data_IF_517087202134
#
_entry.id   IF_517087202134
#
_cell.length_a   1.000
_cell.length_b   1.000
_cell.length_c   1.000
_cell.angle_alpha   90.00
_cell.angle_beta   90.00
_cell.angle_gamma   90.00
#
_symmetry.space_group_name_H-M   'P 1'
#
loop_
_entity.id
_entity.type
_entity.pdbx_description
1 polymer ?
#
# COMPACT_ATOMS: atom_id res chain seq x y z
N UNK A 1 7.08 -37.54 78.43
CA UNK A 1 7.98 -37.13 78.07
C UNK A 1 8.43 -37.47 76.63
N UNK A 2 8.70 -36.41 75.95
CA UNK A 2 8.46 -35.56 75.07
C UNK A 2 8.70 -35.53 73.21
N UNK A 3 7.78 -35.15 72.43
CA UNK A 3 7.55 -34.20 71.54
C UNK A 3 8.78 -34.97 70.47
N UNK A 4 8.00 -34.77 69.08
CA UNK A 4 8.15 -34.06 67.84
C UNK A 4 7.38 -34.18 66.72
N UNK A 5 6.41 -33.07 66.80
CA UNK A 5 5.94 -32.50 65.59
C UNK A 5 6.94 -31.90 64.40
N UNK A 6 6.99 -32.15 63.08
CA UNK A 6 7.32 -31.36 62.31
C UNK A 6 5.95 -30.94 61.61
N UNK A 7 6.68 -29.34 61.22
CA UNK A 7 5.35 -29.32 60.38
C UNK A 7 6.57 -28.91 58.77
N UNK A 8 5.36 -29.47 57.70
CA UNK A 8 5.71 -29.17 56.06
C UNK A 8 5.37 -28.07 55.47
N UNK A 9 5.74 -26.79 55.45
CA UNK A 9 6.00 -25.53 55.06
C UNK A 9 5.49 -25.18 53.42
N UNK A 10 4.59 -25.55 52.56
CA UNK A 10 5.01 -25.22 51.59
C UNK A 10 4.37 -23.66 51.21
N UNK A 11 5.76 -23.16 50.58
CA UNK A 11 6.05 -21.92 50.17
C UNK A 11 5.45 -21.79 48.73
N UNK A 12 4.51 -21.55 48.29
CA UNK A 12 4.02 -21.21 46.92
C UNK A 12 4.70 -19.53 46.46
N UNK A 13 5.35 -19.53 45.71
CA UNK A 13 6.70 -18.59 45.61
C UNK A 13 5.02 -18.12 43.88
N UNK A 14 5.04 -16.93 44.49
CA UNK A 14 3.87 -16.50 43.25
C UNK A 14 5.00 -15.53 42.38
N UNK A 15 5.75 -16.15 41.66
CA UNK A 15 6.08 -15.39 40.36
C UNK A 15 5.13 -14.55 39.43
N UNK A 16 4.89 -13.35 40.20
CA UNK A 16 3.86 -12.56 39.02
C UNK A 16 5.18 -12.11 38.19
N UNK A 17 4.82 -12.85 37.07
CA UNK A 17 5.38 -12.35 35.52
C UNK A 17 4.88 -10.72 35.26
N UNK A 18 5.62 -10.07 35.03
CA UNK A 18 4.55 -8.63 34.84
C UNK A 18 5.41 -8.57 33.73
N UNK A 19 4.23 -8.38 32.92
CA UNK A 19 4.27 -8.27 31.39
C UNK A 19 4.86 -7.05 31.31
N UNK A 20 5.95 -6.84 30.40
CA UNK A 20 6.21 -5.39 30.09
C UNK A 20 5.16 -4.50 29.36
N UNK A 21 4.48 -3.27 30.17
CA UNK A 21 3.82 -2.63 29.87
C UNK A 21 4.44 -2.57 28.43
N UNK A 22 3.65 -2.65 27.60
CA UNK A 22 3.90 -2.47 26.07
C UNK A 22 4.05 -0.48 26.38
N UNK A 23 4.77 -0.37 26.01
CA UNK A 23 5.12 1.04 25.53
C UNK A 23 4.27 1.59 24.46
N UNK A 24 3.42 2.54 25.16
CA UNK A 24 1.97 2.99 24.14
C UNK A 24 2.51 4.23 22.77
N UNK A 25 2.65 3.31 21.61
CA UNK A 25 3.19 4.08 20.41
C UNK A 25 2.19 5.39 20.06
N UNK A 26 2.84 6.73 20.46
CA UNK A 26 2.47 8.13 20.31
C UNK A 26 2.42 8.42 18.82
N UNK A 27 1.36 8.20 18.34
CA UNK A 27 1.84 8.62 16.79
C UNK A 27 0.85 10.05 16.51
N UNK A 28 0.26 10.62 17.31
CA UNK A 28 -0.29 11.91 17.51
C UNK A 28 0.64 12.92 16.71
N UNK A 29 -0.08 13.83 16.03
CA UNK A 29 0.79 14.68 15.39
C UNK A 29 0.86 15.35 14.11
N UNK A 30 1.46 16.16 13.73
CA UNK A 30 1.07 16.86 12.19
C UNK A 30 2.51 16.40 11.43
N UNK A 31 1.77 15.53 10.71
CA UNK A 31 2.31 15.11 9.88
C UNK A 31 2.48 15.52 8.15
N UNK A 32 3.21 15.63 7.64
CA UNK A 32 3.69 15.97 6.00
C UNK A 32 3.48 14.65 5.41
N UNK A 33 2.32 14.69 4.08
CA UNK A 33 2.29 13.70 3.52
C UNK A 33 2.63 13.50 2.07
N UNK A 34 3.29 12.18 1.68
CA UNK A 34 3.63 12.04 0.03
C UNK A 34 3.08 12.23 -0.94
N UNK A 35 3.10 12.39 -2.44
CA UNK A 35 1.80 12.13 -3.00
C UNK A 35 1.44 11.08 -3.34
N UNK A 36 -0.06 10.85 -3.65
CA UNK A 36 -0.32 9.28 -3.67
C UNK A 36 -0.25 8.80 -4.91
N UNK A 37 1.01 7.55 -4.98
CA UNK A 37 1.29 7.11 -6.20
C UNK A 37 0.30 6.10 -6.98
N UNK A 38 -0.48 5.89 -7.67
CA UNK A 38 -0.69 4.71 -7.72
C UNK A 38 -0.33 4.11 -9.09
N UNK A 39 -0.12 2.90 -9.24
CA UNK A 39 0.43 1.50 -10.16
C UNK A 39 -0.54 0.93 -10.84
N UNK A 40 -0.89 1.15 -12.07
CA UNK A 40 -1.89 0.00 -12.50
C UNK A 40 -1.63 -0.89 -13.41
N UNK A 41 -2.00 -1.87 -13.32
CA UNK A 41 -1.36 -3.50 -14.30
C UNK A 41 -2.62 -4.26 -14.84
N UNK A 42 -2.84 -3.71 -16.19
CA UNK A 42 -3.82 -3.77 -16.88
C UNK A 42 -3.96 -5.41 -17.63
N UNK A 43 -5.00 -6.11 -16.85
CA UNK A 43 -4.81 -7.39 -17.41
C UNK A 43 -5.49 -7.66 -18.54
N UNK A 44 -6.94 -7.40 -18.58
CA UNK A 44 -7.57 -6.99 -19.80
C UNK A 44 -8.64 -5.99 -19.54
N UNK A 45 -8.57 -4.93 -21.27
CA UNK A 45 -9.32 -3.71 -21.39
C UNK A 45 -10.01 -4.24 -22.65
N UNK A 46 -10.90 -3.71 -22.95
CA UNK A 46 -11.75 -3.47 -23.83
C UNK A 46 -12.20 -2.21 -24.00
N UNK A 47 -11.28 -1.75 -25.36
CA UNK A 47 -11.23 -0.82 -26.25
C UNK A 47 -12.98 0.25 -26.21
N UNK A 48 -13.91 -0.77 -26.79
CA UNK A 48 -14.85 -0.52 -27.05
C UNK A 48 -16.35 -0.72 -25.42
N UNK A 49 -16.01 -1.24 -24.93
CA UNK A 49 -16.62 -1.13 -23.34
C UNK A 49 -16.00 -0.77 -21.88
N UNK A 50 -14.69 -0.64 -21.82
CA UNK A 50 -13.98 0.08 -20.31
C UNK A 50 -13.68 1.04 -20.51
N UNK A 51 -14.07 2.32 -21.67
CA UNK A 51 -13.51 3.58 -21.43
C UNK A 51 -11.95 3.28 -21.82
N UNK A 52 -11.12 4.53 -21.24
CA UNK A 52 -10.06 5.18 -21.55
C UNK A 52 -9.37 3.54 -20.51
N UNK A 53 -8.32 3.27 -20.62
CA UNK A 53 -7.52 2.15 -19.98
C UNK A 53 -6.90 3.70 -18.70
N UNK A 54 -6.67 2.86 -17.44
CA UNK A 54 -6.57 3.50 -16.38
C UNK A 54 -4.67 3.46 -16.73
N UNK A 55 -4.05 4.49 -16.09
CA UNK A 55 -2.93 5.27 -16.12
C UNK A 55 -2.64 5.43 -14.91
N UNK A 56 -1.01 4.88 -14.51
CA UNK A 56 -0.75 5.27 -13.42
C UNK A 56 0.02 6.43 -13.28
N UNK A 57 -0.03 6.98 -11.87
CA UNK A 57 0.26 8.27 -12.14
C UNK A 57 0.18 8.72 -10.28
N UNK A 58 0.50 9.73 -10.07
CA UNK A 58 1.00 10.63 -8.55
C UNK A 58 -0.04 11.50 -8.68
N UNK A 59 -0.81 11.94 -7.28
CA UNK A 59 -1.59 13.01 -7.33
C UNK A 59 -1.41 13.64 -5.63
N UNK A 60 -1.62 15.12 -5.87
CA UNK A 60 -1.70 15.69 -4.14
C UNK A 60 0.27 15.44 -3.58
N UNK A 61 0.07 15.85 -2.74
CA UNK A 61 1.49 15.43 -1.62
C UNK A 61 1.72 16.72 -1.42
N UNK A 62 2.51 16.37 -0.29
CA UNK A 62 3.14 18.03 0.91
C UNK A 62 2.41 18.52 1.29
N UNK A 63 1.00 18.08 1.74
CA UNK A 63 0.05 18.94 2.46
C UNK A 63 0.12 18.38 3.84
N UNK A 64 0.20 19.21 5.22
CA UNK A 64 0.37 19.10 6.28
C UNK A 64 -1.23 18.44 7.02
N UNK A 65 -1.36 17.07 7.41
CA UNK A 65 -2.56 16.72 8.34
C UNK A 65 -2.00 16.22 9.55
N UNK A 66 -3.17 16.05 10.03
CA UNK A 66 -3.06 15.66 11.44
C UNK A 66 -3.54 13.98 11.45
N UNK A 67 -2.83 13.37 12.50
CA UNK A 67 -2.75 12.21 12.46
C UNK A 67 -3.39 11.72 14.09
N UNK A 68 -4.45 10.95 14.51
CA UNK A 68 -4.79 10.99 15.72
C UNK A 68 -4.83 9.78 15.96
N UNK A 69 -4.21 8.75 17.05
CA UNK A 69 -4.94 7.92 17.80
C UNK A 69 -6.15 7.99 18.46
N UNK A 70 -7.44 7.00 17.83
CA UNK A 70 -8.54 7.03 18.30
C UNK A 70 -8.85 5.50 18.90
N UNK A 71 -8.33 5.28 19.74
CA UNK A 71 -8.61 3.79 20.57
C UNK A 71 -7.31 3.08 19.96
N UNK A 72 -7.81 1.95 19.04
CA UNK A 72 -6.71 1.15 18.41
C UNK A 72 -6.28 1.49 17.08
N UNK A 73 -7.15 2.66 16.33
CA UNK A 73 -7.27 2.78 15.12
C UNK A 73 -6.47 4.68 15.11
N UNK A 74 -6.22 4.69 13.75
CA UNK A 74 -5.61 5.91 12.86
C UNK A 74 -6.63 6.62 12.51
N UNK A 75 -6.53 7.79 12.93
CA UNK A 75 -7.24 8.57 12.02
C UNK A 75 -6.79 9.90 11.38
N UNK A 76 -6.68 9.89 10.18
CA UNK A 76 -5.67 10.80 9.42
C UNK A 76 -6.90 11.90 9.31
N UNK A 77 -6.36 13.19 9.13
CA UNK A 77 -7.47 14.19 9.17
C UNK A 77 -6.46 15.51 8.17
N UNK A 78 -6.79 15.83 7.01
CA UNK A 78 -6.68 16.63 6.13
C UNK A 78 -6.95 16.14 4.93
N UNK A 79 -6.26 17.04 3.56
CA UNK A 79 -5.88 16.23 2.25
C UNK A 79 -6.93 16.06 1.78
N UNK A 80 -7.73 17.06 2.13
CA UNK A 80 -9.30 16.66 1.39
C UNK A 80 -10.32 15.86 1.82
N UNK A 81 -9.79 15.08 2.72
CA UNK A 81 -10.64 13.87 3.70
C UNK A 81 -10.62 13.26 5.10
N UNK A 82 -11.44 12.87 5.71
CA UNK A 82 -10.83 11.83 6.87
C UNK A 82 -10.64 10.74 6.42
N UNK A 83 -9.50 9.90 6.94
CA UNK A 83 -9.70 8.72 6.21
C UNK A 83 -9.15 7.74 7.98
N UNK A 84 -9.83 6.48 8.04
CA UNK A 84 -9.23 6.08 9.67
C UNK A 84 -8.72 4.56 8.89
N UNK A 85 -7.82 4.11 9.46
CA UNK A 85 -6.73 3.02 9.81
C UNK A 85 -7.92 1.51 8.87
N UNK A 86 -9.55 1.64 9.77
CA UNK A 86 -10.35 0.66 9.88
C UNK A 86 -10.98 0.93 9.07
N UNK A 87 -11.29 1.85 7.43
CA UNK A 87 -11.77 2.32 6.67
C UNK A 87 -11.32 1.86 5.29
N UNK A 88 -12.28 1.52 4.25
CA UNK A 88 -11.80 1.42 3.05
C UNK A 88 -11.21 2.59 2.69
N UNK A 89 -9.56 2.51 1.66
CA UNK A 89 -8.94 3.60 1.31
C UNK A 89 -9.45 4.53 0.13
N UNK A 90 -9.69 3.09 -0.63
CA UNK A 90 -10.64 3.96 -1.83
C UNK A 90 -11.88 4.29 -1.45
N UNK A 91 -12.79 5.42 -1.71
CA UNK A 91 -13.65 5.96 -1.80
C UNK A 91 -14.82 5.46 -2.91
N UNK A 92 -15.01 4.35 -3.39
CA UNK A 92 -15.88 3.65 -4.31
C UNK A 92 -17.11 3.70 -3.37
N UNK A 93 -18.16 4.30 -3.63
CA UNK A 93 -19.24 3.60 -2.76
C UNK A 93 -19.52 2.90 -2.62
N UNK A 94 -19.32 1.50 -3.48
CA UNK A 94 -20.20 0.64 -3.24
C UNK A 94 -19.19 -0.59 -2.16
N UNK A 95 -17.69 -0.05 -1.81
CA UNK A 95 -16.44 -0.57 -1.65
C UNK A 95 -17.50 -0.75 -0.20
N UNK A 96 -17.44 -1.89 0.41
CA UNK A 96 -17.42 -2.40 1.77
C UNK A 96 -16.86 -3.34 2.87
N UNK A 97 -15.83 -2.51 3.93
CA UNK A 97 -14.94 -3.29 5.00
C UNK A 97 -15.69 -4.56 5.21
N UNK A 98 -14.82 -5.60 5.02
CA UNK A 98 -15.52 -6.90 5.01
C UNK A 98 -14.09 -7.65 6.10
N UNK A 99 -13.29 -7.46 6.72
CA UNK A 99 -12.16 -7.32 7.67
C UNK A 99 -11.50 -6.43 7.91
N UNK A 100 -10.91 -6.08 9.53
CA UNK A 100 -10.03 -5.34 9.68
C UNK A 100 -9.46 -5.95 10.75
N UNK A 101 -7.67 -6.21 10.95
CA UNK A 101 -7.28 -6.59 12.00
C UNK A 101 -6.13 -5.47 12.27
N UNK A 102 -5.60 -5.16 13.66
CA UNK A 102 -4.10 -4.74 14.09
C UNK A 102 -3.66 -5.71 15.00
N UNK A 103 -1.91 -5.56 14.38
CA UNK A 103 -1.18 -6.45 15.12
C UNK A 103 -0.92 -6.15 16.62
N UNK A 104 -0.42 -6.95 17.39
CA UNK A 104 -0.38 -7.01 18.86
C UNK A 104 0.56 -5.91 19.12
N UNK A 105 1.56 -5.54 18.16
CA UNK A 105 2.74 -5.02 18.24
C UNK A 105 2.15 -3.39 18.40
N UNK A 106 0.97 -2.97 18.25
CA UNK A 106 0.64 -1.87 17.61
C UNK A 106 0.82 -0.74 16.50
N UNK A 107 1.73 -1.35 15.63
CA UNK A 107 2.24 -0.89 14.72
C UNK A 107 1.38 -1.25 12.94
N UNK A 108 0.70 -1.79 13.19
CA UNK A 108 -0.01 -2.77 11.69
C UNK A 108 -1.13 -2.28 12.05
N UNK A 109 -1.71 -1.96 10.69
CA UNK A 109 -3.12 -2.37 10.44
C UNK A 109 -3.65 -2.97 9.10
N UNK A 110 -4.25 -3.85 8.66
CA UNK A 110 -4.54 -4.63 7.59
C UNK A 110 -6.20 -4.54 7.70
N UNK A 111 -6.82 -3.79 6.69
CA UNK A 111 -8.53 -3.57 6.42
C UNK A 111 -8.11 -4.41 4.86
N UNK A 112 -9.35 -5.35 4.85
CA UNK A 112 -10.36 -5.58 3.58
C UNK A 112 -11.48 -5.14 3.12
N UNK A 113 -11.31 -4.95 2.34
CA UNK A 113 -12.29 -4.31 1.75
C UNK A 113 -12.79 -4.88 0.05
N UNK A 114 -14.25 -5.03 -0.17
CA UNK A 114 -14.94 -5.67 -1.28
C UNK A 114 -16.25 -5.10 -1.64
N UNK A 115 -16.37 -4.86 -2.91
CA UNK A 115 -18.03 -4.37 -3.56
C UNK A 115 -18.88 -5.56 -2.93
N UNK A 116 -20.25 -5.47 -3.06
CA UNK A 116 -20.95 -6.94 -3.29
C UNK A 116 -20.80 -8.14 -4.51
N UNK A 117 -21.16 -9.35 -4.42
CA UNK A 117 -21.04 -9.81 -5.36
C UNK A 117 -21.88 -9.68 -6.45
N UNK A 118 -23.42 -9.18 -6.74
CA UNK A 118 -24.28 -8.38 -7.70
C UNK A 118 -23.70 -7.25 -8.00
N UNK A 119 -22.75 -6.18 -7.26
CA UNK A 119 -22.22 -5.19 -8.20
C UNK A 119 -21.67 -5.87 -9.41
N UNK A 120 -21.39 -4.66 -10.81
CA UNK A 120 -21.49 -5.33 -12.09
C UNK A 120 -19.70 -4.26 -11.81
N UNK A 121 -19.27 -3.77 -10.84
CA UNK A 121 -17.73 -3.23 -10.35
C UNK A 121 -17.36 -4.32 -9.55
N UNK A 122 -16.69 -5.40 -9.54
CA UNK A 122 -16.04 -5.70 -8.20
C UNK A 122 -15.07 -5.06 -8.51
N UNK A 123 -14.58 -4.66 -6.92
CA UNK A 123 -13.17 -4.79 -6.22
C UNK A 123 -13.08 -5.35 -5.29
N UNK A 124 -12.08 -5.90 -5.38
CA UNK A 124 -11.27 -6.59 -3.77
C UNK A 124 -10.15 -5.97 -3.42
N UNK A 125 -9.84 -5.06 -2.30
CA UNK A 125 -8.89 -4.04 -1.95
C UNK A 125 -8.54 -4.64 -0.48
N UNK A 126 -7.09 -4.39 -0.42
CA UNK A 126 -6.21 -4.83 0.91
C UNK A 126 -5.18 -3.54 1.24
N UNK A 127 -5.98 -2.66 2.37
CA UNK A 127 -4.74 -1.82 3.07
C UNK A 127 -3.79 -2.32 3.72
N UNK A 128 -2.98 -2.05 3.73
CA UNK A 128 -1.79 -2.08 5.02
C UNK A 128 -1.29 -0.91 5.12
N UNK A 129 -1.71 -0.15 6.65
CA UNK A 129 -0.78 0.83 7.25
C UNK A 129 0.14 0.42 8.06
N UNK A 130 1.43 0.65 8.29
CA UNK A 130 2.61 0.14 8.97
C UNK A 130 2.96 1.64 9.61
N UNK A 131 3.26 2.34 11.01
CA UNK A 131 3.99 2.66 11.57
C UNK A 131 5.45 1.91 11.28
N UNK A 132 6.54 2.26 10.30
CA UNK A 132 7.75 1.58 10.32
C UNK A 132 9.03 2.34 11.94
N UNK A 133 8.72 3.56 11.83
CA UNK A 133 8.58 4.49 13.06
C UNK A 133 8.07 4.89 13.18
N UNK A 134 8.29 5.55 14.62
CA UNK A 134 7.81 6.98 15.47
C UNK A 134 7.31 8.02 14.63
N UNK A 135 7.84 8.20 13.58
CA UNK A 135 7.99 9.25 12.92
C UNK A 135 7.70 9.05 10.95
N UNK A 136 7.60 7.90 10.67
CA UNK A 136 6.98 7.76 9.73
C UNK A 136 6.41 6.13 9.68
N UNK A 137 5.32 6.70 9.01
CA UNK A 137 3.92 5.93 8.39
C UNK A 137 3.55 5.73 7.05
N UNK A 138 3.89 4.29 6.54
CA UNK A 138 3.36 3.78 5.36
C UNK A 138 1.85 3.55 5.39
N UNK A 139 1.56 3.68 4.16
CA UNK A 139 0.21 3.27 3.63
C UNK A 139 0.46 2.58 2.41
N UNK A 140 -0.25 1.05 2.15
CA UNK A 140 0.22 0.27 0.92
C UNK A 140 -1.79 -0.42 1.38
N UNK A 141 -1.53 0.10 -0.32
CA UNK A 141 -2.92 -0.50 -1.11
C UNK A 141 -2.77 -1.25 -2.13
N UNK A 142 -3.39 -2.79 -1.75
CA UNK A 142 -3.21 -3.47 -3.75
C UNK A 142 -4.63 -4.20 -3.77
N UNK A 143 -5.30 -4.03 -5.24
CA UNK A 143 -6.63 -4.02 -5.49
C UNK A 143 -6.45 -4.82 -6.38
N UNK A 144 -7.50 -5.45 -7.14
CA UNK A 144 -8.23 -5.71 -8.33
C UNK A 144 -9.66 -5.31 -8.55
N UNK A 145 -9.54 -4.33 -9.52
CA UNK A 145 -10.95 -4.14 -10.26
C UNK A 145 -11.33 -4.72 -11.51
N UNK A 146 -12.22 -5.53 -11.39
CA UNK A 146 -13.42 -6.30 -12.65
C UNK A 146 -14.70 -5.35 -12.21
N UNK A 147 -14.41 -5.29 -14.37
CA UNK A 147 -15.89 -4.90 -14.30
C UNK A 147 -16.55 -6.00 -15.33
N UNK A 148 -18.09 -6.25 -15.16
CA UNK A 148 -18.46 -7.04 -16.44
C UNK A 148 -19.25 -6.35 -17.40
N UNK A 149 -18.97 -6.24 -18.38
CA UNK A 149 -20.08 -5.73 -19.04
C UNK A 149 -20.59 -6.87 -19.97
N UNK A 150 -21.42 -6.53 -21.61
CA UNK A 150 -22.17 -7.26 -21.91
C UNK A 150 -21.34 -8.01 -23.10
N UNK A 151 -20.03 -6.83 -23.73
CA UNK A 151 -18.83 -7.58 -24.38
C UNK A 151 -17.91 -8.33 -23.84
N UNK A 152 -17.90 -8.50 -22.32
CA UNK A 152 -16.73 -9.57 -21.60
C UNK A 152 -16.14 -8.49 -20.30
N UNK A 153 -14.51 -8.59 -19.82
CA UNK A 153 -15.07 -8.46 -18.48
C UNK A 153 -13.32 -7.26 -18.93
N UNK A 154 -13.24 -6.17 -17.69
CA UNK A 154 -12.26 -5.13 -18.18
C UNK A 154 -12.17 -5.45 -16.42
N UNK A 155 -10.37 -5.83 -16.63
CA UNK A 155 -9.50 -6.75 -15.31
C UNK A 155 -8.14 -5.45 -15.11
N UNK A 156 -8.36 -4.81 -14.38
CA UNK A 156 -7.07 -4.01 -14.08
C UNK A 156 -6.61 -4.19 -12.47
N UNK A 157 -5.18 -4.45 -12.19
CA UNK A 157 -5.05 -5.03 -10.63
C UNK A 157 -4.48 -3.17 -10.46
N UNK A 158 -4.24 -2.29 -9.22
CA UNK A 158 -3.77 -1.48 -8.86
C UNK A 158 -2.97 -1.91 -7.19
N UNK A 159 -1.53 -0.99 -7.37
CA UNK A 159 -0.84 -1.24 -6.40
C UNK A 159 -1.25 0.93 -5.89
N UNK A 160 -0.89 1.28 -4.73
CA UNK A 160 -1.54 2.85 -4.36
C UNK A 160 -0.67 2.42 -3.05
N UNK A 161 0.47 3.72 -2.98
CA UNK A 161 1.74 3.98 -2.04
C UNK A 161 1.35 5.69 -1.91
N UNK A 162 1.11 5.38 -0.48
CA UNK A 162 2.04 6.95 0.10
C UNK A 162 2.32 6.56 1.68
N UNK A 163 3.11 7.62 1.89
CA UNK A 163 4.22 7.92 3.19
C UNK A 163 3.91 8.95 3.65
N UNK A 164 3.83 9.07 4.89
CA UNK A 164 3.57 10.34 6.05
C UNK A 164 4.78 10.27 7.21
N UNK A 165 5.45 11.51 7.01
CA UNK A 165 6.48 12.15 8.01
C UNK A 165 6.21 13.21 9.04
N UNK A 166 6.54 12.66 10.29
CA UNK A 166 6.23 13.49 11.56
C UNK A 166 6.71 14.90 11.19
N UNK A 167 6.35 15.74 11.18
CA UNK A 167 6.33 17.11 11.56
C UNK A 167 7.43 17.53 13.13
N UNK A 168 8.34 17.38 13.22
CA UNK A 168 8.62 17.92 14.90
C UNK A 168 8.34 19.02 14.55
N UNK A 169 7.54 19.74 15.29
CA UNK A 169 7.34 21.36 15.76
C UNK A 169 8.54 21.57 16.45
N UNK A 170 9.91 22.11 15.48
CA UNK A 170 10.39 22.87 16.57
C UNK A 170 9.89 23.48 17.82
N UNK A 171 10.59 23.10 18.80
CA UNK A 171 9.59 23.61 20.30
C UNK A 171 9.33 25.01 19.96
N UNK A 172 8.30 25.19 20.02
CA UNK A 172 7.49 27.08 19.92
C UNK A 172 8.20 27.79 20.58
N UNK A 173 9.06 28.39 20.02
CA UNK A 173 9.86 29.53 20.83
C UNK A 173 8.34 30.95 21.69
N UNK A 174 8.53 30.40 22.71
CA UNK A 174 7.61 31.62 22.92
C UNK A 174 7.38 33.03 22.75
N UNK A 175 5.73 33.23 22.14
CA UNK A 175 5.90 35.02 22.47
C UNK A 175 5.52 35.74 20.97
N UNK A 176 3.95 35.59 20.62
CA UNK A 176 3.04 36.16 20.33
C UNK A 176 3.41 37.45 19.41
N UNK A 177 2.84 37.63 18.02
CA UNK A 177 2.93 38.92 16.83
C UNK A 177 1.60 38.52 15.98
N UNK A 178 0.39 39.66 15.68
CA UNK A 178 -0.61 39.32 14.87
C UNK A 178 -0.05 39.34 13.51
N UNK A 179 -1.17 38.38 12.35
CA UNK A 179 -0.71 38.03 11.30
C UNK A 179 -0.88 39.24 10.50
N UNK A 180 -0.11 39.47 9.30
CA UNK A 180 0.01 40.04 8.26
C UNK A 180 -0.62 39.10 7.02
N UNK A 181 -1.32 39.70 6.03
CA UNK A 181 -1.76 39.35 4.40
C UNK A 181 -1.18 38.18 3.86
N UNK A 182 -1.71 38.07 2.95
CA UNK A 182 -1.04 36.47 2.21
C UNK A 182 0.00 36.80 1.12
N UNK A 183 1.61 36.13 1.83
CA UNK A 183 2.59 36.47 1.21
C UNK A 183 3.24 35.73 -0.47
N UNK A 184 2.89 36.32 -1.41
CA UNK A 184 3.93 35.72 -2.16
C UNK A 184 5.23 34.68 -1.88
N UNK A 185 5.67 34.27 -2.64
CA UNK A 185 6.83 32.83 -2.65
C UNK A 185 7.69 33.72 -2.00
N UNK A 186 7.85 33.40 -1.07
CA UNK A 186 9.32 33.49 -0.37
C UNK A 186 10.35 33.22 -0.64
N UNK A 187 11.44 34.45 -0.75
CA UNK A 187 13.08 33.75 -1.24
C UNK A 187 13.57 32.87 -0.52
N UNK A 188 14.42 32.04 -1.10
CA UNK A 188 15.69 30.94 -0.23
C UNK A 188 15.80 31.39 0.73
N UNK A 189 15.78 31.13 2.31
CA UNK A 189 16.20 32.23 3.55
C UNK A 189 17.77 31.77 3.51
N UNK A 190 18.21 33.04 3.75
CA UNK A 190 20.09 32.74 3.83
C UNK A 190 20.37 31.89 5.04
N UNK A 191 20.99 31.09 4.85
CA UNK A 191 21.98 30.10 6.01
C UNK A 191 22.47 31.05 7.39
N UNK A 192 21.85 30.68 8.22
CA UNK A 192 22.28 31.63 9.45
C UNK A 192 24.05 32.05 9.41
N UNK A 193 24.33 33.08 9.19
CA UNK A 193 25.54 33.67 9.34
C UNK A 193 26.18 33.15 10.54
N UNK A 194 27.14 32.41 10.93
CA UNK A 194 27.84 31.85 12.08
C UNK A 194 28.03 33.25 13.25
N UNK A 195 28.02 33.70 13.88
CA UNK A 195 28.54 34.64 15.24
C UNK A 195 30.06 34.84 14.95
N UNK A 196 30.03 36.40 14.62
CA UNK A 196 31.70 36.73 13.98
C UNK A 196 32.23 37.12 15.64
N UNK A 197 33.25 35.98 15.85
CA UNK A 197 34.11 35.94 16.71
C UNK A 197 34.88 36.84 16.39
N UNK A 198 35.26 37.85 17.47
CA UNK A 198 36.80 39.02 17.67
C UNK A 198 38.14 38.26 17.59
N UNK A 199 37.77 37.33 17.71
CA UNK A 199 39.17 36.46 17.72
C UNK A 199 39.26 34.62 17.26
N UNK A 200 38.94 34.45 16.38
CA UNK A 200 39.33 32.88 15.98
C UNK A 200 40.10 32.04 16.75
N UNK A 201 39.95 31.28 17.42
CA UNK A 201 41.12 30.33 17.67
C UNK A 201 41.21 29.04 16.54
N UNK A 202 42.47 28.02 16.98
CA UNK A 202 42.76 27.35 15.97
C UNK A 202 41.86 26.60 15.45
N UNK A 203 42.25 26.11 13.85
CA UNK A 203 40.98 25.25 14.07
C UNK A 203 40.86 23.83 14.32
N UNK A 204 39.98 23.33 14.50
CA UNK A 204 39.29 22.24 14.82
C UNK A 204 38.49 21.51 14.34
N UNK A 205 37.57 22.03 13.14
CA UNK A 205 36.14 21.32 12.34
C UNK A 205 36.22 22.13 10.87
N UNK A 206 36.45 21.18 9.95
CA UNK A 206 35.70 21.25 8.58
C UNK A 206 34.04 21.53 8.25
N UNK A 207 33.78 22.62 7.90
CA UNK A 207 32.17 21.90 7.43
C UNK A 207 32.13 22.42 6.10
N UNK A 208 31.48 21.47 5.30
CA UNK A 208 31.34 22.11 4.13
C UNK A 208 29.80 22.00 3.54
N UNK A 209 29.23 22.56 2.63
CA UNK A 209 27.50 23.04 2.48
C UNK A 209 27.12 23.06 0.96
N UNK A 210 26.44 22.33 0.53
CA UNK A 210 25.98 21.01 1.50
C UNK A 210 26.85 19.88 1.09
N UNK A 211 26.42 19.36 1.87
CA UNK A 211 27.21 17.64 1.63
C UNK A 211 26.56 17.23 0.35
N UNK A 212 25.66 16.96 -0.70
CA UNK A 212 25.65 16.86 -1.59
C UNK A 212 25.01 17.11 -2.44
N UNK A 213 24.71 17.50 -3.99
CA UNK A 213 24.31 18.79 -4.90
C UNK A 213 23.73 17.98 -6.19
N UNK A 214 22.59 17.82 -6.56
CA UNK A 214 22.46 17.70 -7.97
C UNK A 214 22.73 18.60 -8.77
N UNK A 215 22.89 18.43 -9.91
CA UNK A 215 23.47 19.38 -11.13
C UNK A 215 23.00 18.79 -12.41
N UNK A 216 22.81 19.13 -12.90
CA UNK A 216 22.43 19.20 -14.73
C UNK A 216 23.86 18.98 -15.32
N UNK A 217 23.69 18.73 -16.73
CA UNK A 217 24.87 18.90 -17.39
C UNK A 217 24.91 20.29 -17.97
N UNK A 218 26.45 20.73 -17.86
CA UNK A 218 26.42 22.41 -18.56
C UNK A 218 26.06 23.44 -17.22
N UNK A 219 25.88 22.96 -16.05
CA UNK A 219 25.44 23.39 -15.04
C UNK A 219 26.99 24.08 -14.50
N UNK A 220 26.78 24.60 -13.11
CA UNK A 220 27.45 25.30 -12.25
C UNK A 220 27.35 25.59 -11.18
N UNK A 221 28.37 25.21 -9.74
CA UNK A 221 28.07 25.42 -8.68
C UNK A 221 29.18 25.40 -7.65
N UNK A 222 28.86 26.76 -6.90
CA UNK A 222 30.42 26.58 -5.70
C UNK A 222 29.48 26.34 -4.45
N UNK A 223 30.40 25.38 -3.55
CA UNK A 223 30.75 25.12 -2.60
C UNK A 223 31.17 25.93 -1.52
N UNK A 224 30.16 26.25 -0.39
CA UNK A 224 30.95 26.85 0.86
C UNK A 224 31.70 25.91 1.93
N UNK A 225 32.92 26.07 2.20
CA UNK A 225 33.34 25.47 3.34
C UNK A 225 33.37 26.59 4.19
N UNK A 226 33.64 26.23 5.53
CA UNK A 226 33.65 26.97 6.86
C UNK A 226 34.38 26.12 7.94
N UNK A 227 35.87 26.50 8.02
CA UNK A 227 36.58 26.40 9.19
C UNK A 227 36.20 26.81 10.36
N UNK A 228 36.36 25.95 11.31
CA UNK A 228 35.57 26.38 12.29
C UNK A 228 36.77 25.88 13.93
N UNK A 229 36.93 27.13 14.74
CA UNK A 229 37.58 26.54 16.02
C UNK A 229 36.37 26.06 16.98
N UNK A 230 37.44 25.47 18.07
CA UNK A 230 37.01 24.37 19.02
C UNK A 230 35.51 25.30 19.70
N UNK A 231 35.15 26.44 19.76
CA UNK A 231 34.01 27.27 20.27
C UNK A 231 33.40 27.98 19.04
N UNK A 232 33.51 26.93 17.75
CA UNK A 232 32.58 27.46 16.91
C UNK A 232 32.35 28.47 16.18
N UNK A 233 33.77 29.32 16.44
CA UNK A 233 33.80 30.66 15.59
C UNK A 233 34.46 30.16 14.28
N UNK A 234 34.19 30.73 13.16
CA UNK A 234 34.89 30.84 11.70
C UNK A 234 36.18 31.11 11.80
N UNK A 235 37.00 30.52 11.51
CA UNK A 235 38.39 30.77 10.92
C UNK A 235 39.33 31.52 9.83
N UNK A 236 40.16 32.02 9.72
CA UNK A 236 40.60 32.58 8.29
C UNK A 236 41.26 31.39 7.67
N UNK A 237 41.62 30.22 7.93
CA UNK A 237 42.21 29.42 7.34
C UNK A 237 41.89 28.68 5.97
N UNK A 238 42.63 28.90 5.13
CA UNK A 238 42.46 28.68 3.40
C UNK A 238 42.16 27.61 3.27
N UNK A 239 41.11 27.04 2.38
CA UNK A 239 39.99 25.27 1.85
C UNK A 239 40.98 25.73 0.68
N UNK A 240 41.33 24.50 0.11
CA UNK A 240 42.16 23.69 -1.13
C UNK A 240 40.66 22.79 -1.96
N UNK A 241 40.33 22.77 -2.68
CA UNK A 241 39.65 21.85 -3.53
C UNK A 241 40.48 20.91 -4.69
N UNK A 242 39.74 19.63 -4.37
CA UNK A 242 40.51 18.53 -5.67
C UNK A 242 39.27 17.42 -5.97
N UNK A 243 39.12 17.25 -6.99
CA UNK A 243 38.52 15.77 -7.82
C UNK A 243 38.94 14.87 -6.74
N UNK A 244 37.99 13.92 -6.55
CA UNK A 244 38.42 12.44 -6.16
C UNK A 244 39.26 11.70 -7.65
N UNK A 245 39.91 11.15 -7.27
CA UNK A 245 40.06 10.28 -8.48
C UNK A 245 39.06 9.15 -9.06
N UNK A 246 39.05 9.38 -10.19
CA UNK A 246 38.16 8.20 -10.95
C UNK A 246 36.79 9.36 -11.63
N UNK A 247 36.81 10.83 -11.13
CA UNK A 247 35.93 11.93 -11.62
C UNK A 247 36.24 11.50 -13.40
N UNK A 248 34.59 12.00 -13.71
CA UNK A 248 34.51 11.89 -15.40
C UNK A 248 35.04 12.94 -15.83
N UNK A 249 35.75 12.88 -16.91
CA UNK A 249 36.50 14.16 -18.18
C UNK A 249 34.85 14.96 -18.11
N UNK A 250 35.66 16.09 -18.00
CA UNK A 250 34.55 17.42 -18.47
C UNK A 250 33.78 17.74 -16.90
N UNK A 251 34.09 17.12 -16.16
CA UNK A 251 33.60 17.84 -14.53
C UNK A 251 35.40 19.07 -13.88
N UNK A 252 35.30 20.11 -13.60
CA UNK A 252 36.12 20.83 -13.28
C UNK A 252 35.91 21.13 -11.88
N UNK A 253 36.82 21.46 -10.94
CA UNK A 253 36.47 21.88 -9.58
C UNK A 253 37.69 23.43 -9.60
N UNK A 254 37.34 24.32 -9.37
CA UNK A 254 38.66 25.29 -9.07
C UNK A 254 39.13 25.21 -7.57
N UNK A 255 40.47 24.85 -7.57
CA UNK A 255 41.36 24.83 -6.52
C UNK A 255 41.40 25.75 -5.33
N UNK A 256 40.96 26.74 -5.34
CA UNK A 256 40.56 28.00 -4.40
C UNK A 256 39.29 28.21 -4.09
N UNK A 257 38.02 28.14 -4.88
CA UNK A 257 37.30 28.92 -4.47
C UNK A 257 36.28 27.38 -4.57
N UNK A 258 36.08 26.34 -5.02
CA UNK A 258 35.25 25.01 -4.80
C UNK A 258 34.51 25.12 -5.64
N UNK A 259 34.55 26.22 -7.03
CA UNK A 259 33.56 26.47 -7.84
C UNK A 259 33.54 25.09 -8.49
N UNK A 260 32.19 24.33 -8.97
CA UNK A 260 32.67 23.16 -9.85
C UNK A 260 31.74 23.77 -10.97
N UNK A 261 32.28 22.82 -12.15
CA UNK A 261 31.55 22.99 -13.51
C UNK A 261 31.40 21.94 -14.39
N UNK A 262 30.22 21.45 -14.49
CA UNK A 262 29.61 20.11 -15.36
C UNK A 262 29.50 20.90 -16.75
N UNK A 263 30.66 19.83 -17.52
CA UNK A 263 30.55 19.99 -19.35
C UNK A 263 29.16 19.68 -19.31
N UNK A 264 28.66 20.07 -20.42
CA UNK A 264 27.56 19.60 -21.31
C UNK A 264 26.94 17.51 -21.57
N UNK A 265 28.22 17.46 -21.67
CA UNK A 265 28.45 15.83 -22.40
C UNK A 265 29.00 15.47 -21.84
N UNK A 266 29.04 15.39 -20.21
CA UNK A 266 29.48 14.69 -18.91
C UNK A 266 28.43 13.88 -18.79
N UNK A 267 29.28 12.44 -18.63
CA UNK A 267 28.15 10.79 -18.84
C UNK A 267 27.50 11.16 -17.61
N UNK A 268 26.26 10.61 -16.87
CA UNK A 268 25.37 11.41 -15.87
C UNK A 268 26.33 10.24 -15.03
N UNK A 269 26.30 10.21 -13.64
CA UNK A 269 26.81 9.64 -12.70
C UNK A 269 27.57 10.52 -11.23
N UNK A 270 27.72 10.05 -10.36
CA UNK A 270 28.63 10.24 -9.04
C UNK A 270 29.52 10.51 -9.27
N UNK A 271 30.24 11.75 -8.35
CA UNK A 271 31.33 12.71 -8.68
C UNK A 271 31.68 13.10 -7.06
N UNK A 272 32.87 12.89 -6.73
CA UNK A 272 33.23 13.27 -5.22
C UNK A 272 34.20 14.35 -5.29
N UNK A 273 34.15 15.30 -4.43
CA UNK A 273 35.05 16.88 -4.30
C UNK A 273 35.75 16.02 -2.89
N UNK A 274 36.83 16.59 -2.52
CA UNK A 274 37.44 16.64 -1.32
C UNK A 274 37.72 18.29 -0.94
N UNK A 275 37.45 18.90 0.06
CA UNK A 275 37.89 20.20 0.53
C UNK A 275 38.89 19.71 1.61
N UNK A 276 39.73 20.54 1.69
CA UNK A 276 41.00 20.18 2.36
C UNK A 276 41.40 21.61 3.12
N UNK A 277 41.52 21.66 4.45
CA UNK A 277 41.87 22.69 4.89
C UNK A 277 42.62 21.76 6.55
N UNK A 278 43.83 22.84 7.02
CA UNK A 278 44.47 22.51 8.10
C UNK A 278 44.77 20.82 7.97
N UNK A 279 44.98 20.12 6.76
CA UNK A 279 45.75 19.15 6.58
C UNK A 279 44.28 17.72 7.05
N UNK A 280 42.90 18.38 7.02
CA UNK A 280 41.87 17.56 6.99
C UNK A 280 41.02 17.42 5.78
N UNK A 281 40.58 16.58 5.51
CA UNK A 281 40.00 16.57 4.02
C UNK A 281 38.21 15.99 4.33
N UNK A 282 37.01 16.86 3.87
CA UNK A 282 35.99 16.76 4.17
C UNK A 282 35.32 16.27 2.34
N UNK A 283 34.68 15.71 2.38
CA UNK A 283 33.91 14.91 1.32
C UNK A 283 32.37 15.12 1.35
N UNK A 284 32.33 15.62 -0.44
CA UNK A 284 31.28 15.95 -0.73
C UNK A 284 30.52 15.45 -1.92
N UNK A 285 29.43 14.86 -1.82
CA UNK A 285 29.10 14.18 -3.52
C UNK A 285 27.95 15.23 -3.91
N UNK A 286 28.53 15.27 -6.26
CA UNK A 286 27.84 15.76 -7.22
C UNK A 286 27.15 14.28 -7.64
N UNK A 287 25.72 14.27 -7.30
CA UNK A 287 25.12 13.30 -8.49
C UNK A 287 24.67 14.37 -9.65
N UNK A 288 25.69 14.33 -10.94
CA UNK A 288 25.57 14.55 -12.22
C UNK A 288 24.31 14.03 -12.98
N UNK A 289 23.06 14.53 -13.64
CA UNK A 289 22.03 14.17 -14.36
C UNK A 289 21.51 15.14 -15.36
N UNK A 290 20.76 14.46 -16.66
CA UNK A 290 20.64 15.06 -17.76
C UNK A 290 19.65 16.10 -17.24
N UNK A 291 18.98 16.99 -17.85
CA UNK A 291 17.70 17.95 -17.79
C UNK A 291 17.01 17.18 -17.85
N UNK A 292 16.86 16.09 -18.61
CA UNK A 292 15.01 15.20 -18.70
C UNK A 292 15.16 14.51 -16.77
N UNK A 293 15.89 13.65 -16.16
CA UNK A 293 16.16 13.33 -15.48
C UNK A 293 15.74 13.85 -14.11
N UNK A 294 16.32 15.25 -14.45
CA UNK A 294 16.76 16.13 -12.84
C UNK A 294 15.39 15.90 -11.94
N UNK A 295 14.09 16.38 -12.16
CA UNK A 295 13.06 16.64 -11.83
C UNK A 295 12.64 14.97 -10.97
N UNK A 296 13.03 13.86 -11.83
CA UNK A 296 12.54 12.82 -11.23
C UNK A 296 13.52 12.45 -10.27
N UNK A 297 14.71 12.17 -10.42
CA UNK A 297 15.96 12.09 -9.21
C UNK A 297 15.78 13.36 -8.24
N UNK A 298 14.72 14.61 -7.87
CA UNK A 298 15.02 15.49 -7.03
C UNK A 298 13.71 15.12 -6.33
N UNK A 299 12.62 14.47 -6.72
CA UNK A 299 11.56 13.59 -6.42
C UNK A 299 11.65 12.19 -5.72
N UNK A 300 12.68 11.93 -6.06
CA UNK A 300 13.34 10.56 -5.65
C UNK A 300 14.05 10.48 -4.49
N UNK A 301 14.55 11.62 -4.19
CA UNK A 301 16.04 11.93 -3.17
C UNK A 301 15.63 13.38 -2.14
N UNK A 302 16.08 12.68 -0.92
CA UNK A 302 16.29 13.41 0.34
C UNK A 302 16.68 15.16 -0.20
N UNK A 303 16.50 15.64 -1.35
CA UNK A 303 17.06 17.10 -1.65
C UNK A 303 16.27 17.49 -1.40
N UNK A 304 16.10 19.28 -1.38
CA UNK A 304 15.33 20.22 -1.04
C UNK A 304 15.33 21.08 -2.93
N UNK A 305 14.22 21.97 -2.96
CA UNK A 305 13.88 22.37 -3.65
C UNK A 305 14.88 22.73 -5.07
N UNK A 306 16.47 23.13 -4.35
CA UNK A 306 17.81 23.49 -5.18
C UNK A 306 18.59 22.42 -5.15
N UNK A 307 17.97 20.88 -5.26
CA UNK A 307 18.83 19.94 -5.43
C UNK A 307 20.08 20.09 -4.86
N UNK A 308 19.75 20.45 -2.72
CA UNK A 308 20.88 20.28 -2.23
C UNK A 308 20.13 19.22 -0.95
N UNK A 309 21.35 18.79 -0.57
CA UNK A 309 20.66 18.18 0.91
C UNK A 309 21.00 19.52 2.45
N UNK A 310 20.19 19.14 2.99
CA UNK A 310 20.31 20.74 4.12
C UNK A 310 21.28 20.15 5.34
N UNK A 311 22.41 19.29 5.13
CA UNK A 311 23.07 18.33 5.94
C UNK A 311 24.61 19.22 5.44
N UNK A 312 25.66 19.56 6.43
CA UNK A 312 27.08 19.78 6.09
C UNK A 312 27.59 18.44 5.89
N UNK A 313 29.18 18.37 5.02
CA UNK A 313 29.76 17.25 5.32
C UNK A 313 31.08 17.70 6.54
N UNK A 314 31.05 17.17 7.55
CA UNK A 314 32.46 17.62 8.42
C UNK A 314 33.22 16.79 8.69
N UNK A 315 34.52 17.49 8.95
CA UNK A 315 35.61 16.34 9.16
C UNK A 315 36.30 16.99 10.48
N UNK A 316 36.62 16.56 11.40
CA UNK A 316 37.22 17.04 12.62
C UNK A 316 38.87 17.26 12.88
N UNK A 317 39.46 18.21 12.92
CA UNK A 317 40.91 18.74 13.48
C UNK A 317 41.16 18.55 14.66
N UNK A 318 41.41 17.64 15.47
CA UNK A 318 42.18 17.18 16.37
C UNK A 318 43.20 16.63 15.89
N UNK A 319 44.34 17.21 17.19
CA UNK A 319 45.88 16.82 17.47
C UNK A 319 45.19 15.19 18.16
N UNK A 320 45.44 14.05 17.47
CA UNK A 320 46.05 12.95 17.99
C UNK A 320 47.46 13.32 18.19
N UNK A 321 47.58 13.31 20.02
CA UNK A 321 48.50 13.88 20.41
C UNK A 321 49.95 13.40 20.21
N UNK A 322 50.46 13.98 19.45
CA UNK A 322 52.66 14.16 19.36
C UNK A 322 52.57 14.71 20.86
N UNK A 323 52.64 13.18 22.00
CA UNK A 323 53.03 13.91 23.35
C UNK A 323 54.71 13.33 23.18
N UNK A 324 55.65 14.54 23.84
CA UNK A 324 57.14 14.36 23.82
C UNK A 324 57.45 12.88 24.06
N UNK A 325 57.77 12.07 23.80
CA UNK A 325 58.60 10.72 24.01
C UNK A 325 59.95 11.15 24.60
N UNK A 326 59.91 11.06 26.04
CA UNK A 326 60.65 11.21 27.15
C UNK A 326 61.61 9.87 26.67
N UNK A 327 62.13 8.78 26.40
CA UNK A 327 62.57 7.64 26.64
C UNK A 327 63.15 7.18 27.77
N UNK A 328 62.36 7.31 29.02
CA UNK A 328 62.40 5.81 29.35
C UNK A 328 62.42 4.54 28.92
N UNK A 329 63.62 3.50 29.23
CA UNK A 329 63.57 2.51 28.71
C UNK A 329 62.83 1.70 29.33
N UNK A 330 61.41 2.07 29.16
CA UNK A 330 60.37 1.08 29.25
C UNK A 330 59.97 -0.26 28.29
N UNK A 331 60.66 -0.89 27.68
CA UNK A 331 60.85 -1.68 26.70
C UNK A 331 60.23 -3.12 26.94
N UNK A 332 61.11 -3.58 28.84
CA UNK A 332 60.25 -4.80 29.12
C UNK A 332 58.73 -4.56 29.62
N UNK A 333 58.53 -3.51 29.94
CA UNK A 333 57.19 -2.88 30.76
C UNK A 333 55.68 -3.23 29.59
N UNK A 334 56.27 -2.72 28.28
CA UNK A 334 55.52 -2.65 27.28
C UNK A 334 55.13 -3.61 26.51
N UNK A 335 56.52 -4.71 26.62
CA UNK A 335 55.95 -6.23 26.22
C UNK A 335 54.69 -6.74 26.61
N UNK A 336 55.11 -6.42 27.93
CA UNK A 336 54.13 -7.52 28.54
C UNK A 336 52.70 -7.32 28.96
N UNK A 337 52.64 -5.61 28.75
CA UNK A 337 51.49 -4.89 28.70
C UNK A 337 51.00 -5.37 27.42
N UNK A 338 51.63 -4.98 26.37
CA UNK A 338 50.92 -5.43 25.21
C UNK A 338 50.34 -7.13 25.07
N UNK A 339 51.27 -7.93 25.05
CA UNK A 339 50.97 -9.42 25.52
C UNK A 339 49.30 -9.49 26.27
N UNK A 340 49.75 -8.85 27.01
CA UNK A 340 48.54 -9.08 27.92
C UNK A 340 46.93 -8.48 27.51
N UNK A 341 47.14 -7.35 26.82
CA UNK A 341 45.99 -6.62 26.17
C UNK A 341 45.68 -7.45 24.85
N UNK A 342 46.59 -8.25 24.28
CA UNK A 342 46.22 -8.57 22.71
C UNK A 342 45.50 -10.12 23.29
N UNK A 343 46.30 -10.36 24.33
CA UNK A 343 45.51 -11.70 25.48
C UNK A 343 44.19 -11.85 25.75
N UNK A 344 44.08 -10.12 26.12
CA UNK A 344 42.97 -10.31 26.63
C UNK A 344 41.54 -10.18 25.49
N UNK A 345 41.95 -9.84 24.08
CA UNK A 345 41.31 -9.10 23.17
C UNK A 345 40.82 -10.70 22.11
N UNK A 346 42.04 -11.39 22.36
CA UNK A 346 41.60 -12.78 21.62
C UNK A 346 40.73 -13.52 23.00
N UNK A 347 40.96 -13.73 23.86
CA UNK A 347 39.72 -14.19 25.21
C UNK A 347 38.14 -13.60 24.70
N UNK A 348 37.89 -11.88 24.40
CA UNK A 348 37.05 -11.66 24.37
C UNK A 348 36.50 -11.71 23.00
N UNK A 349 37.33 -11.86 21.45
CA UNK A 349 36.66 -12.62 20.37
C UNK A 349 36.59 -14.06 20.68
N UNK A 350 37.02 -14.73 21.62
CA UNK A 350 36.71 -16.16 21.70
C UNK A 350 35.34 -16.11 22.16
N UNK A 351 35.11 -15.80 23.51
CA UNK A 351 33.51 -15.59 23.82
C UNK A 351 32.72 -14.86 23.13
N UNK A 352 32.80 -14.19 21.82
CA UNK A 352 32.24 -13.34 21.60
C UNK A 352 31.23 -14.54 19.96
N UNK A 353 32.83 -15.18 19.62
CA UNK A 353 32.68 -16.06 18.71
C UNK A 353 31.89 -17.72 18.67
N UNK A 354 32.20 -17.42 20.39
CA UNK A 354 31.16 -19.21 20.84
C UNK A 354 29.65 -18.84 21.26
N UNK A 355 29.61 -17.11 21.69
CA UNK A 355 28.05 -16.65 21.52
C UNK A 355 27.47 -16.66 20.23
N UNK A 356 28.25 -16.15 19.44
CA UNK A 356 27.59 -16.29 17.73
C UNK A 356 27.29 -17.62 17.22
N UNK A 357 28.27 -18.62 17.68
CA UNK A 357 28.07 -19.56 17.22
C UNK A 357 27.11 -20.60 17.91
N UNK A 358 26.51 -20.34 19.25
CA UNK A 358 25.46 -20.00 19.56
C UNK A 358 24.03 -19.91 19.52
N UNK A 359 24.32 -18.94 19.18
CA UNK A 359 23.03 -18.17 18.50
C UNK A 359 23.12 -18.06 16.59
N UNK A 360 23.94 -18.14 16.59
CA UNK A 360 23.43 -19.48 14.32
C UNK A 360 23.06 -20.76 14.65
N UNK A 361 23.51 -21.40 15.78
CA UNK A 361 22.62 -22.55 15.95
C UNK A 361 21.50 -23.01 16.19
N UNK A 362 21.09 -21.90 17.09
CA UNK A 362 19.65 -21.45 17.49
C UNK A 362 18.67 -20.79 16.33
N UNK A 363 19.09 -20.13 15.69
CA UNK A 363 18.82 -19.34 14.35
C UNK A 363 18.27 -20.57 12.97
N UNK A 364 19.27 -21.53 13.44
CA UNK A 364 18.27 -22.60 12.09
C UNK A 364 18.00 -23.42 12.89
N UNK A 365 17.69 -23.76 14.31
CA UNK A 365 16.72 -24.47 14.62
C UNK A 365 15.65 -24.04 14.13
N UNK A 366 15.37 -22.82 14.86
CA UNK A 366 13.80 -22.09 14.35
C UNK A 366 13.36 -21.93 13.26
N UNK A 367 14.33 -21.95 12.60
CA UNK A 367 14.15 -21.83 11.05
C UNK A 367 13.80 -23.06 10.36
N UNK A 368 14.12 -24.21 10.51
CA UNK A 368 13.76 -25.36 10.53
C UNK A 368 12.34 -25.82 11.31
N UNK A 369 11.85 -25.25 12.37
CA UNK A 369 10.91 -25.39 12.82
C UNK A 369 9.62 -24.71 12.85
N UNK A 370 10.16 -23.18 12.02
CA UNK A 370 9.04 -22.55 10.58
C UNK A 370 8.83 -22.84 9.45
N UNK A 371 9.49 -23.56 8.84
CA UNK A 371 9.63 -24.78 8.05
C UNK A 371 8.74 -25.57 7.96
N UNK A 372 8.85 -26.44 8.91
CA UNK A 372 7.95 -27.74 9.51
C UNK A 372 6.51 -27.38 9.66
N UNK A 373 6.29 -26.21 10.45
CA UNK A 373 5.03 -25.29 10.51
C UNK A 373 4.69 -25.17 9.01
N UNK A 374 5.78 -24.38 8.05
CA UNK A 374 5.02 -23.91 7.12
C UNK A 374 4.10 -24.95 6.02
N UNK A 375 5.03 -26.01 6.04
CA UNK A 375 4.95 -27.57 5.39
C UNK A 375 3.65 -27.98 5.75
N UNK A 376 3.46 -27.83 7.48
CA UNK A 376 2.26 -28.67 7.60
C UNK A 376 0.65 -27.88 7.49
N UNK A 377 0.79 -26.40 7.47
CA UNK A 377 -0.31 -26.05 7.01
C UNK A 377 -0.58 -25.68 5.36
N UNK A 378 0.96 -25.89 4.73
CA UNK A 378 0.28 -26.32 3.13
C UNK A 378 -0.46 -27.73 2.80
N UNK A 379 0.31 -28.96 3.61
CA UNK A 379 -0.62 -30.09 3.76
C UNK A 379 -1.64 -30.16 4.28
N UNK A 380 -2.47 -28.98 5.02
CA UNK A 380 -3.85 -28.76 6.11
C UNK A 380 -4.13 -28.51 5.10
N UNK A 381 -3.89 -27.53 3.86
CA UNK A 381 -4.52 -26.57 2.99
C UNK A 381 -5.15 -27.17 1.31
N UNK A 382 -3.66 -28.51 1.61
CA UNK A 382 -4.32 -29.31 -0.12
C UNK A 382 -5.17 -30.52 0.38
N UNK A 383 -4.96 -30.49 1.74
CA UNK A 383 -5.83 -31.76 1.87
C UNK A 383 -7.17 -31.14 2.06
N UNK A 384 -7.91 -30.03 2.62
CA UNK A 384 -8.79 -29.69 2.40
C UNK A 384 -9.48 -28.85 0.94
N UNK A 385 -8.72 -28.41 0.24
CA UNK A 385 -8.96 -28.30 -0.87
C UNK A 385 -9.46 -29.58 -1.89
N UNK A 386 -8.71 -30.64 -1.25
CA UNK A 386 -8.88 -32.51 -2.04
C UNK A 386 -9.93 -32.60 -1.30
N UNK A 387 -10.38 -32.32 -0.60
CA UNK A 387 -11.84 -32.97 0.30
C UNK A 387 -13.03 -31.72 -0.55
N UNK A 388 -12.58 -30.70 -0.45
CA UNK A 388 -13.75 -29.69 -1.73
C UNK A 388 -13.73 -30.22 -2.32
N UNK A 389 -12.75 -30.53 -3.52
CA UNK A 389 -12.76 -31.12 -5.05
C UNK A 389 -13.64 -32.40 -5.02
N UNK A 390 -13.61 -33.48 -4.24
CA UNK A 390 -14.50 -34.36 -4.06
C UNK A 390 -15.69 -34.50 -3.98
N UNK A 391 -15.97 -33.34 -2.99
CA UNK A 391 -17.23 -33.00 -2.75
C UNK A 391 -18.17 -32.50 -3.73
N UNK A 392 -17.12 -31.49 -4.50
CA UNK A 392 -18.21 -31.04 -5.68
C UNK A 392 -18.00 -32.18 -6.71
N UNK A 393 -17.40 -32.89 -7.13
CA UNK A 393 -17.06 -33.95 -8.05
C UNK A 393 -18.63 -34.84 -7.60
N UNK A 394 -18.72 -35.24 -6.33
CA UNK A 394 -19.88 -36.31 -6.12
C UNK A 394 -21.37 -35.05 -6.23
N UNK A 395 -21.01 -33.73 -6.16
CA UNK A 395 -22.89 -33.01 -6.42
C UNK A 395 -22.69 -32.79 -7.93
N UNK A 396 -21.23 -32.93 -9.01
CA UNK A 396 -21.88 -33.02 -9.86
C UNK A 396 -22.38 -34.13 -10.51
N UNK A 397 -21.91 -35.50 -9.81
CA UNK A 397 -22.54 -37.07 -10.59
C UNK A 397 -24.37 -36.73 -9.99
N UNK A 398 -24.30 -36.39 -8.80
CA UNK A 398 -25.90 -36.59 -8.44
C UNK A 398 -26.53 -35.46 -9.10
N UNK A 399 -26.08 -34.39 -9.64
CA UNK A 399 -26.86 -33.57 -10.24
C UNK A 399 -27.07 -34.15 -11.93
N UNK A 400 -26.16 -34.73 -12.29
CA UNK A 400 -26.38 -35.63 -13.86
C UNK A 400 -26.80 -36.88 -14.09
N UNK A 401 -27.06 -37.00 -12.64
CA UNK A 401 -28.09 -38.79 -12.23
C UNK A 401 -29.23 -37.94 -12.19
N UNK A 402 -29.89 -36.85 -11.39
CA UNK A 402 -31.08 -35.82 -11.87
C UNK A 402 -31.48 -35.69 -12.68
N UNK A 403 -30.67 -34.83 -13.68
CA UNK A 403 -30.71 -34.41 -15.14
C UNK A 403 -31.24 -36.12 -15.38
N UNK A 404 -30.38 -37.18 -15.55
CA UNK A 404 -30.86 -37.93 -16.41
C UNK A 404 -32.09 -38.31 -16.20
N UNK A 405 -32.41 -38.71 -14.53
CA UNK A 405 -33.74 -39.23 -14.33
C UNK A 405 -35.01 -38.22 -14.90
N UNK A 406 -34.72 -37.00 -14.47
CA UNK A 406 -35.39 -35.78 -15.25
C UNK A 406 -36.42 -35.87 -17.01
N UNK A 407 -35.19 -36.37 -17.51
CA UNK A 407 -35.13 -36.67 -18.82
C UNK A 407 -35.23 -37.94 -19.39
N UNK A 408 -35.60 -38.76 -18.38
CA UNK A 408 -36.04 -40.23 -18.83
C UNK A 408 -37.75 -39.97 -18.33
N UNK A 409 -38.16 -39.09 -17.27
CA UNK A 409 -39.67 -39.00 -17.51
C UNK A 409 -40.20 -38.29 -17.91
N UNK A 410 -39.53 -37.19 -18.84
CA UNK A 410 -39.98 -36.49 -20.39
C UNK A 410 -40.46 -36.91 -21.30
N UNK A 411 -39.22 -37.83 -21.35
CA UNK A 411 -39.18 -39.31 -22.50
C UNK A 411 -40.96 -39.90 -22.51
N UNK A 412 -40.71 -40.69 -20.94
CA UNK A 412 -42.02 -41.25 -20.37
C UNK A 412 -43.01 -40.57 -20.89
N UNK A 413 -43.11 -39.30 -20.20
CA UNK A 413 -44.63 -38.38 -20.53
C UNK A 413 -44.67 -37.90 -22.02
N UNK A 414 -43.74 -38.14 -22.92
CA UNK A 414 -43.55 -37.63 -24.35
C UNK A 414 -44.50 -38.69 -25.36
N UNK A 415 -44.01 -40.13 -25.08
CA UNK A 415 -44.29 -41.08 -25.37
C UNK A 415 -46.14 -41.51 -25.09
N UNK A 416 -46.09 -41.00 -23.54
CA UNK A 416 -47.63 -41.55 -23.25
C UNK A 416 -48.53 -40.54 -24.14
N UNK A 417 -48.63 -39.04 -23.91
CA UNK A 417 -48.96 -38.09 -24.84
C UNK A 417 -49.57 -38.51 -26.40
N UNK A 418 -47.94 -39.23 -26.96
CA UNK A 418 -47.88 -39.58 -28.29
C UNK A 418 -48.79 -40.90 -28.51
N UNK A 419 -49.12 -41.73 -27.44
CA UNK A 419 -50.19 -43.16 -27.81
C UNK A 419 -51.21 -42.17 -27.59
N UNK A 420 -51.84 -41.33 -26.34
CA UNK A 420 -52.99 -40.99 -26.57
C UNK A 420 -53.43 -40.22 -27.86
N UNK A 421 -52.81 -39.63 -28.49
CA UNK A 421 -52.72 -38.97 -29.61
C UNK A 421 -53.15 -39.48 -30.32
N UNK A 422 -52.48 -41.34 -30.73
CA UNK A 422 -52.64 -42.15 -31.96
C UNK A 422 -53.99 -42.63 -31.66
N UNK A 423 -54.33 -42.82 -30.28
CA UNK A 423 -55.59 -43.49 -29.69
C UNK A 423 -57.02 -42.55 -30.03
N UNK A 424 -56.77 -41.22 -30.09
CA UNK A 424 -57.97 -39.82 -30.45
C UNK A 424 -57.95 -40.28 -31.82
N UNK A 425 -57.12 -40.14 -32.67
CA UNK A 425 -56.78 -40.32 -34.11
C UNK A 425 -57.69 -41.22 -34.68
N UNK A 426 -57.62 -42.95 -33.84
CA UNK A 426 -57.93 -44.39 -34.51
C UNK A 426 -59.69 -43.52 -34.11
N UNK A 427 -59.68 -43.42 -32.71
CA UNK A 427 -61.09 -43.21 -32.15
C UNK A 427 -62.15 -42.41 -33.24
N UNK A 428 -61.26 -41.19 -33.83
CA UNK A 428 -61.87 -40.24 -34.54
C UNK A 428 -62.39 -40.62 -35.83
N UNK A 429 -61.31 -41.79 -36.44
CA UNK A 429 -61.82 -42.16 -37.79
C UNK A 429 -62.44 -43.24 -37.41
N UNK A 430 -62.75 -44.63 -36.35
CA UNK A 430 -63.80 -44.80 -36.32
C UNK A 430 -65.18 -44.33 -36.22
N UNK A 431 -65.42 -43.31 -35.49
CA UNK A 431 -66.18 -42.36 -35.15
C UNK A 431 -66.81 -41.40 -36.87
N UNK A 432 -65.91 -41.25 -37.71
CA UNK A 432 -66.26 -40.61 -39.09
C UNK A 432 -67.05 -41.92 -39.92
N UNK A 433 -66.85 -42.90 -39.72
CA UNK A 433 -67.07 -44.15 -40.48
C UNK A 433 -68.46 -44.98 -39.84
N UNK A 434 -69.30 -44.22 -38.69
CA UNK A 434 -71.08 -44.15 -38.72
C UNK A 434 -71.65 -43.58 -39.16
N UNK A 435 -72.51 -44.17 -39.35
CA UNK A 435 -73.53 -43.63 -40.16
C UNK A 435 -74.37 -42.66 -40.30
N UNK A 436 -74.36 -41.27 -40.73
CA UNK A 436 -75.00 -39.58 -40.28
C UNK A 436 -76.04 -39.84 -39.86
N UNK A 437 -76.33 -39.72 -38.30
CA UNK A 437 -78.11 -40.10 -38.02
C UNK A 437 -78.28 -38.36 -39.00
N UNK A 438 -79.35 -38.22 -39.21
CA UNK A 438 -80.13 -37.47 -40.28
C UNK A 438 -80.61 -35.94 -39.13
N UNK A 439 -79.67 -34.74 -40.02
CA UNK A 439 -80.01 -34.03 -39.42
C UNK A 439 -81.50 -33.45 -38.87
N UNK A 440 -81.61 -33.51 -37.52
CA UNK A 440 -82.91 -32.81 -36.47
C UNK A 440 -81.98 -31.38 -36.47
N UNK A 441 -83.37 -30.51 -37.10
CA UNK A 441 -83.34 -29.12 -37.40
C UNK A 441 -83.19 -28.49 -36.35
N UNK A 442 -82.10 -27.67 -35.54
CA UNK A 442 -82.45 -26.97 -34.48
C UNK A 442 -83.62 -25.71 -34.83
N UNK A 443 -84.98 -25.83 -34.24
CA UNK A 443 -85.59 -24.96 -34.38
C UNK A 443 -85.01 -23.65 -34.05
N UNK A 444 -85.34 -22.86 -35.22
CA UNK A 444 -85.09 -21.68 -35.25
C UNK A 444 -85.83 -20.65 -34.11
N UNK A 445 -85.25 -20.21 -33.25
CA UNK A 445 -85.41 -19.02 -32.33
C UNK A 445 -86.00 -18.39 -32.96
N UNK A 446 -87.36 -18.23 -32.63
CA UNK A 446 -88.32 -16.68 -33.23
C UNK A 446 -87.81 -15.60 -32.48
N UNK A 447 -87.93 -14.44 -33.47
CA UNK A 447 -87.74 -12.97 -32.86
C UNK A 447 -89.12 -12.34 -32.54
N UNK A 448 -89.40 -11.79 -31.32
CA UNK A 448 -90.82 -10.59 -31.14
C UNK A 448 -89.51 -9.29 -31.52
N UNK A 449 -91.29 -8.40 -31.89
CA UNK A 449 -91.07 -7.32 -31.87
C UNK A 449 -91.90 -6.75 -30.28
N UNK A 450 -91.14 -5.53 -29.35
CA UNK A 450 -91.25 -5.13 -29.16
C UNK A 450 -92.31 -4.23 -28.65
N UNK A 451 -92.54 -3.56 -29.99
CA UNK A 451 -93.19 -2.33 -30.04
C UNK A 451 -94.96 -3.45 -30.05
N UNK A 452 -95.07 -3.65 -31.23
CA UNK A 452 -96.91 -4.75 -31.18
C UNK A 452 -96.74 -5.83 -31.11
N UNK A 453 -95.68 -6.57 -30.36
CA UNK A 453 -95.68 -8.22 -29.85
C UNK A 453 -95.86 -9.18 -30.92
N UNK A 454 -95.95 -8.68 -32.41
CA UNK A 454 -96.11 -9.91 -33.42
C UNK A 454 -94.39 -10.61 -33.13
N UNK A 455 -94.94 -12.06 -33.83
CA UNK A 455 -93.76 -13.10 -33.52
C UNK A 455 -93.09 -13.49 -34.82
N UNK A 456 -91.72 -13.30 -35.42
CA UNK A 456 -91.07 -13.52 -36.45
C UNK A 456 -89.81 -15.06 -36.71
N UNK A 457 -90.06 -15.67 -37.76
CA UNK A 457 -89.01 -16.91 -37.66
C UNK A 457 -87.74 -16.57 -37.81
N UNK A 458 -87.19 -15.33 -37.16
CA UNK A 458 -85.69 -15.26 -36.72
C UNK A 458 -84.73 -15.12 -37.84
N UNK A 459 -85.32 -14.79 -39.20
CA UNK A 459 -84.81 -14.04 -40.04
C UNK A 459 -84.42 -13.05 -40.46
N UNK A 460 -85.80 -12.10 -39.99
CA UNK A 460 -86.31 -10.82 -39.86
C UNK A 460 -84.92 -9.96 -38.96
N UNK A 461 -84.68 -8.76 -38.93
CA UNK A 461 -83.95 -8.21 -37.99
C UNK A 461 -84.56 -7.03 -37.82
N UNK A 462 -85.81 -6.59 -38.11
CA UNK A 462 -86.62 -5.48 -38.11
C UNK A 462 -88.46 -5.80 -38.10
N UNK A 463 -88.76 -5.20 -37.36
CA UNK A 463 -90.99 -5.65 -37.83
C UNK A 463 -91.16 -4.47 -38.73
N UNK A 464 -92.07 -5.34 -39.49
CA UNK A 464 -91.96 -5.13 -40.71
C UNK A 464 -93.11 -3.73 -40.99
N UNK A 465 -94.20 -3.59 -39.40
CA UNK A 465 -95.32 -2.43 -39.15
C UNK A 465 -94.48 -1.27 -38.49
N UNK A 466 -93.33 -1.33 -37.74
CA UNK A 466 -93.10 0.01 -36.92
C UNK A 466 -91.51 0.05 -37.40
N UNK A 467 -90.88 -0.57 -38.04
CA UNK A 467 -89.31 -0.65 -38.06
C UNK A 467 -88.82 -0.91 -36.66
N UNK A 468 -89.25 -1.18 -35.67
CA UNK A 468 -88.60 -1.74 -34.28
C UNK A 468 -87.64 -2.84 -34.54
N UNK A 469 -86.13 -2.46 -33.92
CA UNK A 469 -84.94 -4.09 -33.77
C UNK A 469 -86.23 -5.08 -33.21
N UNK A 470 -86.22 -6.71 -33.44
CA UNK A 470 -86.81 -7.53 -32.50
C UNK A 470 -85.69 -8.15 -32.31
N UNK A 471 -86.45 -9.05 -30.98
CA UNK A 471 -85.21 -9.15 -29.63
C UNK A 471 -85.87 -10.51 -29.71
N UNK A 472 -84.77 -11.61 -29.82
CA UNK A 472 -84.95 -13.05 -29.66
C UNK A 472 -85.72 -12.95 -28.34
N UNK A 473 -86.95 -14.26 -28.28
CA UNK A 473 -87.21 -14.85 -27.15
C UNK A 473 -86.02 -15.71 -26.80
N UNK A 474 -86.04 -15.25 -25.21
CA UNK A 474 -84.78 -16.58 -24.28
C UNK A 474 -85.96 -17.95 -24.56
#
# INVERSE_FOLDING_TARGET
>A
MPRLLRPFALAFAALAWSAPASADLQLDGRWRQSALREDFTVQQWLPNGCGPTPQSAATGGGEIIAIRMEGDELAFVGGGRVYRSNQCYDQMPTLARVAHSRDANGKTWRTRCTTPANDPRQAILNTLVVATTDTHIDVIETGRYEVVIESGRCVADVKRTRSYSLIQDEKPAVSAAPPPAPTVKEPPRSDPKPPACESPGDPSRLEVRPSKKLLRTGESFQFRPLVLDAKGCATKTPTTWKLAPGAPAGVTVDAKTGLVKIGGDVREGTVEIVATAADKDARVTIEVTSPARYDELLAKSDLNAAGETDVAAVATIGSLGAGESRVEDRAKTRRYTFVAIVGAVLVLLGVVATILARRSRKAKTLEREAEERHEAKVAEVLSRRAEREAEHAAQMRAHEESVAHRNAKVAEAAAARAAQRQRAEEAAKAAASLPHPATLSKPKRGKICPTCGDRFDGTADFCGKDGTQLVLLN
#
